data_IF_584132626021
#
_entry.id   IF_584132626021
#
_cell.length_a   1.000
_cell.length_b   1.000
_cell.length_c   1.000
_cell.angle_alpha   90.00
_cell.angle_beta   90.00
_cell.angle_gamma   90.00
#
_symmetry.space_group_name_H-M   'P 1'
#
loop_
_entity.id
_entity.type
_entity.pdbx_description
1 polymer ?
#
# COMPACT_ATOMS: atom_id res chain seq x y z
N UNK A 1 -17.91 34.70 14.61
CA UNK A 1 -17.07 34.22 13.34
C UNK A 1 -16.41 33.52 13.49
N UNK A 2 -15.18 33.41 15.19
CA UNK A 2 -13.82 33.56 15.29
C UNK A 2 -13.87 31.66 15.09
N UNK A 3 -14.78 31.06 15.61
CA UNK A 3 -14.20 29.16 15.88
C UNK A 3 -14.70 28.71 14.62
N UNK A 4 -15.72 29.31 13.84
CA UNK A 4 -15.89 28.57 12.36
C UNK A 4 -14.64 28.45 11.70
N UNK A 5 -14.09 29.22 11.22
CA UNK A 5 -12.55 29.01 10.71
C UNK A 5 -11.53 27.98 11.33
N UNK A 6 -11.61 27.66 12.79
CA UNK A 6 -10.82 26.61 13.49
C UNK A 6 -11.61 25.05 13.41
N UNK A 7 -12.62 25.18 12.99
CA UNK A 7 -13.49 23.92 13.12
C UNK A 7 -13.23 23.50 11.73
N UNK A 8 -13.19 24.71 10.58
CA UNK A 8 -13.08 23.87 9.12
C UNK A 8 -11.62 23.64 9.03
N UNK A 9 -10.69 24.04 10.03
CA UNK A 9 -8.78 23.93 9.52
C UNK A 9 -8.40 22.13 9.97
N UNK A 10 -9.64 22.05 11.08
CA UNK A 10 -10.08 20.79 12.20
C UNK A 10 -9.99 19.62 10.88
N UNK A 11 -11.08 20.07 10.55
CA UNK A 11 -11.17 19.07 9.13
C UNK A 11 -10.61 18.27 8.02
N UNK A 12 -9.81 19.47 7.20
CA UNK A 12 -8.70 19.28 6.34
C UNK A 12 -7.76 18.44 7.10
N UNK A 13 -7.05 18.37 8.24
CA UNK A 13 -5.78 17.11 9.08
C UNK A 13 -6.86 15.74 9.28
N UNK A 14 -8.24 15.69 8.94
CA UNK A 14 -8.66 14.34 9.43
C UNK A 14 -8.93 13.62 8.36
N UNK A 15 -8.09 13.72 7.02
CA UNK A 15 -8.38 13.50 5.56
C UNK A 15 -7.53 12.26 5.90
N UNK A 16 -8.18 10.83 6.35
CA UNK A 16 -7.74 9.80 6.13
C UNK A 16 -7.53 9.23 4.35
N UNK A 17 -6.55 9.09 3.73
CA UNK A 17 -6.04 8.39 2.62
C UNK A 17 -6.31 6.93 2.57
N UNK A 18 -7.47 6.24 1.50
CA UNK A 18 -8.06 5.30 1.42
C UNK A 18 -6.79 4.59 0.87
N UNK A 19 -6.35 3.35 1.70
CA UNK A 19 -5.15 2.37 1.72
C UNK A 19 -5.32 1.26 0.97
N UNK A 20 -5.32 1.27 -0.03
CA UNK A 20 -5.40 0.17 -1.00
C UNK A 20 -4.43 -0.94 -0.74
N UNK A 21 -4.67 -2.60 -0.77
CA UNK A 21 -4.13 -3.52 -0.30
C UNK A 21 -4.44 -4.51 -0.94
N UNK A 22 -2.70 -5.06 -1.61
CA UNK A 22 -2.87 -6.10 -2.53
C UNK A 22 -2.61 -7.42 -1.45
N UNK A 23 -3.18 -8.78 -2.02
CA UNK A 23 -2.83 -10.31 -1.18
C UNK A 23 -2.34 -10.96 -2.03
N UNK A 24 -1.06 -11.19 -1.98
CA UNK A 24 -0.38 -12.92 -2.89
C UNK A 24 -0.65 -14.15 -1.93
N UNK A 25 -0.74 -14.87 -2.05
CA UNK A 25 -1.37 -16.14 -1.36
C UNK A 25 -1.42 -17.56 -1.97
N UNK A 26 -0.84 -19.07 -1.64
CA UNK A 26 -0.55 -20.01 -1.88
C UNK A 26 -0.63 -20.85 -0.83
N UNK A 27 -1.19 -21.99 -0.73
CA UNK A 27 -1.53 -23.24 0.60
C UNK A 27 -1.37 -22.06 2.05
N UNK A 28 -0.86 -22.20 2.93
CA UNK A 28 -1.31 -21.73 4.14
C UNK A 28 -0.23 -20.40 4.38
N UNK A 29 0.51 -19.54 3.55
CA UNK A 29 1.00 -18.67 2.88
C UNK A 29 0.11 -17.80 2.35
N UNK A 30 -0.11 -16.29 3.17
CA UNK A 30 -0.57 -15.35 2.64
C UNK A 30 0.28 -13.95 3.01
N UNK A 31 0.90 -13.32 2.07
CA UNK A 31 1.52 -12.26 2.23
C UNK A 31 0.58 -11.02 1.87
N UNK A 32 0.21 -9.91 2.61
CA UNK A 32 -0.21 -8.14 1.82
C UNK A 32 0.79 -7.67 1.96
N UNK A 33 0.17 -6.96 1.12
CA UNK A 33 1.32 -5.84 0.53
C UNK A 33 0.14 -4.48 0.56
N UNK A 34 1.17 -2.90 0.20
CA UNK A 34 0.92 -1.81 0.40
C UNK A 34 0.20 -1.70 -1.78
N UNK A 35 -0.66 -0.75 -1.61
CA UNK A 35 -0.95 -0.89 -3.32
C UNK A 35 -1.29 0.31 -3.38
N UNK A 36 -0.47 1.12 -4.54
CA UNK A 36 -0.22 2.61 -4.73
C UNK A 36 -2.29 2.91 -5.33
N UNK A 37 -2.71 3.46 -5.57
CA UNK A 37 -3.78 4.33 -5.88
C UNK A 37 -3.47 4.82 -7.46
N UNK A 38 -4.33 4.92 -8.55
CA UNK A 38 -3.99 5.17 -10.12
C UNK A 38 -3.43 6.42 -10.09
N UNK A 39 -3.83 7.73 -9.34
CA UNK A 39 -2.72 9.11 -9.01
C UNK A 39 -1.67 8.88 -8.54
N UNK A 40 -1.17 7.73 -7.73
CA UNK A 40 0.03 7.48 -6.79
C UNK A 40 0.72 7.16 -7.78
N UNK A 41 0.72 5.88 -7.97
CA UNK A 41 1.57 5.06 -9.13
C UNK A 41 1.64 5.83 -10.38
N UNK A 42 1.08 6.55 -10.74
CA UNK A 42 1.13 7.48 -12.11
C UNK A 42 2.09 8.48 -11.76
N UNK A 43 2.45 9.15 -10.46
CA UNK A 43 3.51 10.18 -9.73
C UNK A 43 4.64 9.42 -9.54
N UNK A 44 4.73 7.89 -9.27
CA UNK A 44 5.83 7.52 -8.67
C UNK A 44 6.48 6.64 -10.15
N UNK A 45 5.96 6.36 -11.46
CA UNK A 45 6.12 6.27 -12.97
C UNK A 45 7.21 7.36 -13.41
N UNK A 46 7.05 8.88 -12.93
CA UNK A 46 7.88 9.23 -13.45
C UNK A 46 8.94 10.08 -12.35
N UNK A 47 8.78 9.78 -11.36
CA UNK A 47 10.20 9.14 -10.76
C UNK A 47 10.94 8.56 -10.15
N UNK A 48 11.10 7.30 -11.09
CA UNK A 48 12.12 5.96 -10.44
C UNK A 48 12.14 5.88 -9.11
N UNK A 49 10.34 5.77 -8.58
CA UNK A 49 10.32 5.43 -7.09
C UNK A 49 9.65 3.45 -7.36
N UNK A 50 9.68 2.97 -6.10
CA UNK A 50 8.80 1.87 -6.32
C UNK A 50 7.51 1.53 -6.76
N UNK A 51 7.27 1.35 -7.88
CA UNK A 51 5.29 1.05 -8.50
C UNK A 51 4.90 -0.24 -7.97
N UNK A 52 3.95 -0.44 -8.38
CA UNK A 52 2.98 -1.50 -7.91
C UNK A 52 3.31 -2.87 -8.20
N UNK A 53 3.62 -2.90 -9.74
CA UNK A 53 4.83 -3.91 -10.02
C UNK A 53 5.82 -4.67 -9.09
N UNK A 54 6.77 -3.60 -8.85
CA UNK A 54 8.02 -3.70 -8.32
C UNK A 54 7.30 -4.32 -6.81
N UNK A 55 6.47 -3.64 -6.13
CA UNK A 55 5.49 -4.31 -4.70
C UNK A 55 4.85 -6.08 -4.89
N UNK A 56 4.45 -6.03 -5.75
CA UNK A 56 4.11 -7.41 -6.32
C UNK A 56 5.01 -8.30 -6.42
N UNK A 57 6.16 -8.29 -7.20
CA UNK A 57 7.81 -8.65 -6.88
C UNK A 57 8.12 -9.16 -6.01
N UNK A 58 8.37 -8.16 -5.06
CA UNK A 58 8.56 -8.55 -3.54
C UNK A 58 7.86 -9.15 -2.92
N UNK A 59 6.43 -8.80 -2.74
CA UNK A 59 5.15 -9.66 -2.21
C UNK A 59 5.26 -11.26 -2.31
N UNK A 60 6.06 -11.60 -3.54
CA UNK A 60 5.99 -13.25 -4.12
C UNK A 60 7.27 -13.49 -3.76
N UNK A 61 8.47 -12.73 -3.27
CA UNK A 61 9.68 -12.76 -2.93
C UNK A 61 9.16 -13.66 -1.32
N UNK A 62 8.52 -12.40 -0.73
CA UNK A 62 7.91 -13.27 0.51
C UNK A 62 7.22 -14.48 0.81
N UNK A 63 6.33 -14.51 -0.22
CA UNK A 63 5.37 -15.82 -0.44
C UNK A 63 6.46 -16.78 -0.60
N UNK A 64 7.77 -16.90 -1.18
CA UNK A 64 8.31 -17.88 -1.50
C UNK A 64 9.16 -18.56 -0.45
N UNK A 65 9.67 -17.52 -0.12
CA UNK A 65 10.40 -17.57 1.38
C UNK A 65 9.20 -18.73 2.63
N UNK A 66 8.27 -17.54 2.76
CA UNK A 66 7.37 -18.64 3.66
C UNK A 66 7.01 -20.37 3.04
N UNK A 67 7.12 -20.22 2.12
CA UNK A 67 7.06 -21.76 1.31
C UNK A 67 8.15 -22.57 1.52
N UNK A 68 9.08 -22.07 1.49
CA UNK A 68 10.42 -22.41 1.69
C UNK A 68 10.71 -23.01 3.35
N UNK A 69 10.22 -22.14 4.40
CA UNK A 69 10.54 -22.19 5.47
C UNK A 69 9.12 -23.87 5.84
N UNK A 70 7.88 -23.53 5.67
CA UNK A 70 7.01 -24.30 5.99
C UNK A 70 7.09 -26.10 4.94
N UNK A 71 7.98 -25.86 3.92
CA UNK A 71 7.76 -27.18 3.40
C UNK A 71 9.06 -27.95 2.64
N UNK A 72 9.59 -26.88 3.01
CA UNK A 72 11.89 -27.14 3.01
C UNK A 72 12.82 -27.55 4.09
#
# INVERSE_FOLDING_TARGET
MKPIYLFSLLTILFSCTEKYTGEVSFKSCKIKYDVLDEKEEFKVDGQHMVGNQWRLESAKQELALCLCEKYL
#
